data_IF_342318515777
#
_entry.id   IF_342318515777
#
_cell.length_a   1.000
_cell.length_b   1.000
_cell.length_c   1.000
_cell.angle_alpha   90.00
_cell.angle_beta   90.00
_cell.angle_gamma   90.00
#
_symmetry.space_group_name_H-M   'P 1'
#
loop_
_entity.id
_entity.type
_entity.pdbx_description
1 polymer ?
#
# COMPACT_ATOMS: atom_id res chain seq x y z
N UNK A 1 -23.74 -8.32 -1.87
CA UNK A 1 -23.23 -7.19 -2.99
C UNK A 1 -21.63 -7.46 -3.06
N UNK A 2 -21.24 -7.65 -4.16
CA UNK A 2 -20.00 -8.05 -4.82
C UNK A 2 -19.10 -6.83 -4.21
N UNK A 3 -18.20 -6.60 -3.15
CA UNK A 3 -16.59 -5.75 -3.56
C UNK A 3 -15.99 -6.32 -4.54
N UNK A 4 -15.77 -5.03 -5.09
CA UNK A 4 -14.93 -4.93 -6.65
C UNK A 4 -13.78 -5.37 -6.45
N UNK A 5 -13.06 -5.24 -4.96
CA UNK A 5 -11.63 -5.48 -4.32
C UNK A 5 -11.35 -7.43 -4.58
N UNK A 6 -12.87 -7.86 -4.26
CA UNK A 6 -12.35 -9.29 -3.82
C UNK A 6 -13.05 -10.13 -5.30
N UNK A 7 -12.57 -10.77 -6.31
CA UNK A 7 -13.06 -10.84 -7.42
C UNK A 7 -13.76 -12.14 -7.35
N UNK A 8 -12.92 -13.21 -7.06
CA UNK A 8 -13.40 -14.31 -6.10
C UNK A 8 -13.97 -15.26 -5.06
N UNK A 9 -13.96 -13.79 -4.57
CA UNK A 9 -15.52 -14.50 -2.74
C UNK A 9 -14.45 -14.83 -2.46
N UNK A 10 -13.27 -14.94 -2.00
CA UNK A 10 -12.16 -15.68 -1.14
C UNK A 10 -12.77 -15.23 -0.03
N UNK A 11 -12.71 -15.86 1.30
CA UNK A 11 -11.96 -15.89 2.28
C UNK A 11 -10.97 -14.62 2.91
N UNK A 12 -11.35 -13.74 3.40
CA UNK A 12 -10.88 -12.42 3.64
C UNK A 12 -10.10 -12.77 4.85
N UNK A 13 -9.09 -12.21 4.91
CA UNK A 13 -7.85 -12.59 6.09
C UNK A 13 -7.62 -10.94 6.60
N UNK A 14 -7.66 -10.58 7.60
CA UNK A 14 -7.72 -9.39 8.22
C UNK A 14 -6.31 -8.53 8.23
N UNK A 15 -6.07 -7.34 8.41
CA UNK A 15 -4.91 -7.06 8.93
C UNK A 15 -4.77 -5.84 10.18
N UNK A 16 -4.14 -6.24 11.26
CA UNK A 16 -4.13 -5.90 12.77
C UNK A 16 -2.60 -4.96 12.62
N UNK A 17 -3.06 -3.84 12.77
CA UNK A 17 -1.84 -2.29 12.52
C UNK A 17 -1.23 -2.19 13.72
N UNK A 18 -1.94 -2.34 14.95
CA UNK A 18 -1.50 -1.74 16.25
C UNK A 18 -1.40 -3.14 17.31
N UNK A 19 -0.28 -3.21 18.26
CA UNK A 19 -0.53 -3.77 19.16
C UNK A 19 -1.66 -4.35 20.12
N UNK A 20 -2.88 -3.27 20.11
CA UNK A 20 -4.31 -3.75 20.93
C UNK A 20 -5.32 -4.82 20.09
N UNK A 21 -4.58 -3.88 18.77
CA UNK A 21 -5.88 -5.10 17.56
C UNK A 21 -5.63 -6.49 17.38
N UNK A 22 -3.81 -6.82 17.21
CA UNK A 22 -3.05 -8.17 17.35
C UNK A 22 -3.27 -8.64 18.82
N UNK A 23 -3.25 -7.59 19.78
CA UNK A 23 -3.52 -8.93 21.30
C UNK A 23 -5.08 -8.97 21.16
N UNK A 24 -5.77 -8.18 20.86
CA UNK A 24 -7.70 -8.58 20.77
C UNK A 24 -7.87 -9.76 19.72
N UNK A 25 -7.30 -9.90 18.79
CA UNK A 25 -7.33 -11.10 17.68
C UNK A 25 -6.66 -12.51 18.76
N UNK A 26 -5.77 -12.05 19.15
CA UNK A 26 -5.44 -13.75 20.05
C UNK A 26 -6.08 -13.72 20.80
N UNK A 27 -6.85 -12.75 21.70
CA UNK A 27 -7.27 -13.05 23.14
C UNK A 27 -8.73 -14.23 22.21
N UNK A 28 -9.48 -13.30 21.12
CA UNK A 28 -10.34 -14.02 20.48
C UNK A 28 -10.37 -15.63 20.00
N UNK A 29 -8.82 -16.07 19.94
CA UNK A 29 -8.93 -17.33 19.17
C UNK A 29 -8.12 -17.55 17.94
N UNK A 30 -8.09 -15.89 17.76
CA UNK A 30 -7.31 -15.93 16.25
C UNK A 30 -5.91 -16.09 16.44
N UNK A 31 -5.13 -16.42 15.23
CA UNK A 31 -3.76 -16.65 15.34
C UNK A 31 -3.13 -15.18 14.82
N UNK A 32 -2.61 -14.79 15.18
CA UNK A 32 -2.22 -12.97 14.81
C UNK A 32 -0.65 -14.01 13.99
N UNK A 33 0.01 -13.48 12.48
CA UNK A 33 1.02 -13.51 12.01
C UNK A 33 1.46 -12.50 11.64
N UNK A 34 2.57 -12.32 12.83
CA UNK A 34 3.04 -10.89 13.15
C UNK A 34 4.42 -10.59 12.01
N UNK A 35 4.41 -9.50 11.13
CA UNK A 35 5.59 -9.30 10.46
C UNK A 35 5.99 -7.94 10.56
N UNK A 36 7.32 -7.38 10.11
CA UNK A 36 7.55 -6.20 10.26
C UNK A 36 7.14 -5.25 8.82
N UNK A 37 7.01 -4.31 9.37
CA UNK A 37 6.35 -2.79 7.97
C UNK A 37 7.83 -2.59 7.55
N UNK A 38 8.03 -3.13 6.87
CA UNK A 38 9.69 -2.20 6.03
C UNK A 38 9.20 -1.94 4.51
N UNK A 39 9.36 0.08 4.71
CA UNK A 39 9.09 0.95 3.70
C UNK A 39 10.18 0.07 2.02
N UNK A 40 9.75 0.01 1.40
CA UNK A 40 10.19 -0.07 0.11
C UNK A 40 10.71 0.96 -0.71
N UNK A 41 11.99 1.34 -0.85
CA UNK A 41 12.37 2.63 -1.83
C UNK A 41 11.93 3.03 -3.29
N UNK A 42 11.42 1.54 -3.95
CA UNK A 42 10.78 1.32 -5.24
C UNK A 42 9.22 2.04 -5.05
N UNK A 43 8.85 2.25 -3.29
CA UNK A 43 7.42 2.99 -3.53
C UNK A 43 7.63 4.28 -3.33
N UNK A 44 7.52 5.23 -4.02
CA UNK A 44 7.33 6.52 -4.18
C UNK A 44 6.16 7.02 -5.23
N UNK A 45 5.76 8.38 -4.42
CA UNK A 45 5.30 9.47 -5.20
C UNK A 45 6.11 10.81 -5.78
N UNK A 46 5.94 11.02 -6.88
CA UNK A 46 7.04 12.28 -6.98
C UNK A 46 5.78 13.87 -6.42
N UNK A 47 6.18 14.58 -6.01
CA UNK A 47 5.93 15.66 -5.84
C UNK A 47 6.41 17.28 -6.07
N UNK A 48 6.15 18.22 -6.34
CA UNK A 48 6.32 19.70 -6.11
C UNK A 48 5.31 20.54 -5.79
N UNK A 49 6.01 21.18 -4.78
CA UNK A 49 5.13 22.39 -4.30
C UNK A 49 5.44 23.86 -4.62
N UNK A 50 4.29 24.56 -5.27
CA UNK A 50 4.75 25.65 -5.38
C UNK A 50 3.75 26.43 -4.52
N UNK A 51 4.01 27.84 -4.53
CA UNK A 51 3.73 28.58 -3.31
C UNK A 51 3.03 30.19 -4.08
N UNK A 52 2.07 30.15 -4.20
CA UNK A 52 1.11 31.91 -4.48
C UNK A 52 2.40 33.25 -3.37
N UNK A 53 2.83 33.71 -4.66
CA UNK A 53 3.81 35.39 -3.88
C UNK A 53 2.81 35.84 -3.21
N UNK A 54 1.52 35.95 -3.59
CA UNK A 54 0.54 36.70 -2.23
C UNK A 54 -0.48 36.33 -1.14
N UNK A 55 -0.61 35.26 -1.04
CA UNK A 55 -1.37 34.64 -0.44
C UNK A 55 -0.93 33.73 0.03
N UNK A 56 -0.08 32.99 -0.28
CA UNK A 56 0.83 31.99 0.97
C UNK A 56 0.57 30.62 0.19
N UNK A 57 -1.28 30.41 -0.03
CA UNK A 57 -1.28 29.30 -0.69
C UNK A 57 -0.67 28.17 -1.38
N UNK A 58 -0.64 26.92 -1.23
CA UNK A 58 0.00 26.05 -2.06
C UNK A 58 -0.35 24.95 -3.28
N UNK A 59 -0.09 24.92 -4.16
CA UNK A 59 -0.43 24.22 -5.22
C UNK A 59 0.75 22.82 -5.15
N UNK A 60 0.36 22.12 -5.67
CA UNK A 60 1.22 20.53 -5.87
C UNK A 60 1.23 20.10 -6.89
N UNK A 61 2.52 19.64 -7.68
CA UNK A 61 2.61 19.04 -8.95
C UNK A 61 3.24 17.52 -8.72
N UNK A 62 2.27 16.50 -9.31
CA UNK A 62 2.58 15.05 -9.62
C UNK A 62 3.82 15.68 -11.12
N UNK A 63 3.23 16.05 -12.08
CA UNK A 63 3.86 16.34 -13.18
C UNK A 63 5.01 17.32 -13.57
N UNK A 64 5.97 16.86 -13.84
CA UNK A 64 7.27 17.50 -14.16
C UNK A 64 7.04 18.96 -15.82
N UNK A 65 6.47 17.95 -16.50
CA UNK A 65 5.72 19.22 -17.37
C UNK A 65 4.80 20.37 -16.97
N UNK A 66 3.81 20.47 -15.98
CA UNK A 66 3.16 21.07 -15.39
C UNK A 66 4.21 22.64 -15.41
N UNK A 67 3.20 23.83 -16.12
CA UNK A 67 4.05 25.35 -16.27
C UNK A 67 2.51 25.78 -15.11
N UNK A 68 2.93 26.74 -13.83
CA UNK A 68 2.42 27.55 -13.04
C UNK A 68 2.22 28.64 -13.76
N UNK A 69 1.52 29.69 -13.34
CA UNK A 69 1.43 31.22 -13.80
C UNK A 69 3.05 31.84 -13.19
N UNK A 70 3.03 32.79 -13.37
CA UNK A 70 4.23 33.57 -12.67
C UNK A 70 3.60 34.23 -11.63
N UNK A 71 2.12 34.03 -10.76
CA UNK A 71 1.87 34.23 -9.75
C UNK A 71 2.70 33.24 -8.71
N UNK A 72 3.07 31.89 -8.67
CA UNK A 72 3.85 30.98 -8.16
C UNK A 72 5.00 31.04 -8.10
N UNK A 73 5.91 30.12 -7.52
CA UNK A 73 7.32 30.38 -7.18
C UNK A 73 7.42 28.30 -6.55
N UNK A 74 8.16 27.88 -6.96
CA UNK A 74 8.50 26.26 -7.01
C UNK A 74 9.66 26.62 -5.81
N UNK A 75 8.80 26.41 -4.47
CA UNK A 75 9.36 26.38 -3.12
C UNK A 75 9.99 25.07 -2.80
N UNK A 76 9.34 24.08 -3.29
CA UNK A 76 9.84 22.30 -3.21
C UNK A 76 9.88 21.78 -4.50
N UNK A 77 11.02 22.03 -5.05
CA UNK A 77 11.69 21.16 -6.35
C UNK A 77 11.07 19.61 -6.01
N UNK A 78 10.57 19.01 -7.59
CA UNK A 78 10.35 18.03 -7.92
C UNK A 78 10.83 16.92 -7.34
N UNK A 79 10.27 16.13 -6.37
CA UNK A 79 11.55 15.37 -5.84
C UNK A 79 10.06 13.95 -5.13
N UNK A 80 11.03 12.90 -4.87
CA UNK A 80 9.72 11.62 -4.55
C UNK A 80 10.26 11.35 -3.29
N UNK A 81 9.27 11.13 -2.69
CA UNK A 81 9.14 10.47 -1.51
C UNK A 81 7.41 9.55 -1.20
N UNK A 82 7.85 9.17 0.43
CA UNK A 82 7.15 7.68 0.24
C UNK A 82 5.66 7.96 0.92
N UNK A 83 4.70 8.20 -0.06
CA UNK A 83 3.43 8.50 0.61
C UNK A 83 2.57 7.84 1.36
N UNK A 84 3.34 6.77 2.50
CA UNK A 84 2.22 5.79 2.90
C UNK A 84 2.83 5.61 4.75
N UNK A 85 1.86 6.74 5.65
CA UNK A 85 2.03 6.10 6.89
C UNK A 85 1.52 5.28 7.70
N UNK A 86 2.30 4.09 8.47
CA UNK A 86 1.57 3.61 9.25
C UNK A 86 1.83 3.31 10.96
N UNK A 87 0.73 3.14 11.68
CA UNK A 87 0.85 3.16 12.79
C UNK A 87 2.11 2.79 14.10
N UNK A 88 2.64 1.74 13.03
CA UNK A 88 3.37 1.17 13.75
C UNK A 88 4.49 0.26 12.90
N UNK A 89 5.88 0.10 12.94
CA UNK A 89 6.77 -0.77 11.94
C UNK A 89 6.32 -2.05 12.45
N UNK A 90 5.68 -2.49 12.39
CA UNK A 90 5.09 -3.69 12.59
C UNK A 90 3.47 -4.03 11.90
N UNK A 91 2.90 -4.84 11.29
CA UNK A 91 1.57 -5.31 11.76
C UNK A 91 1.15 -6.97 11.86
N UNK A 92 0.13 -7.38 12.00
CA UNK A 92 -0.04 -9.20 11.33
C UNK A 92 -1.63 -9.34 10.31
N UNK A 93 -0.99 -9.90 10.00
CA UNK A 93 -2.41 -10.93 9.81
C UNK A 93 -3.14 -11.68 10.22
N UNK A 94 -4.38 -11.47 10.49
CA UNK A 94 -5.37 -12.02 11.87
C UNK A 94 -5.56 -13.77 11.25
N UNK A 95 -5.21 -14.66 11.30
CA UNK A 95 -5.40 -16.10 10.69
C UNK A 95 -6.20 -16.93 11.87
N UNK A 96 -7.48 -17.07 10.84
CA UNK A 96 -8.44 -17.75 11.73
C UNK A 96 -8.12 -19.39 11.88
N UNK A 97 -8.53 -20.06 13.18
CA UNK A 97 -7.38 -21.47 13.54
C UNK A 97 -8.07 -22.45 12.77
N UNK A 98 -9.06 -22.44 11.79
CA UNK A 98 -9.74 -23.50 10.76
C UNK A 98 -8.77 -23.13 9.37
N UNK A 99 -8.08 -22.09 9.31
CA UNK A 99 -7.56 -21.95 8.01
C UNK A 99 -6.51 -23.20 7.62
N UNK A 100 -6.67 -23.53 6.45
CA UNK A 100 -6.22 -24.96 5.84
C UNK A 100 -5.02 -24.38 5.01
N UNK A 101 -3.65 -25.05 5.35
CA UNK A 101 -2.98 -24.88 4.24
C UNK A 101 -3.33 -25.38 2.85
N UNK A 102 -3.10 -24.86 1.69
CA UNK A 102 -3.26 -24.32 0.21
C UNK A 102 -4.22 -23.88 0.52
N UNK A 103 -5.20 -23.31 1.27
CA UNK A 103 -6.23 -22.45 1.14
C UNK A 103 -5.96 -20.99 0.62
N UNK A 104 -6.66 -20.42 -0.95
CA UNK A 104 -6.87 -19.50 -1.30
C UNK A 104 -7.97 -18.26 -0.45
N UNK A 105 -6.97 -17.59 -0.50
CA UNK A 105 -7.68 -16.69 0.47
C UNK A 105 -7.47 -14.83 -0.44
N UNK A 106 -8.08 -13.74 0.54
CA UNK A 106 -8.32 -12.40 -0.02
C UNK A 106 -7.29 -11.67 1.49
N UNK A 107 -6.21 -11.44 0.95
CA UNK A 107 -5.64 -10.22 2.21
C UNK A 107 -6.38 -8.89 1.84
N UNK A 108 -7.11 -8.52 2.74
CA UNK A 108 -7.52 -7.39 2.55
C UNK A 108 -6.82 -5.99 2.18
N UNK A 109 -5.25 -6.25 3.47
CA UNK A 109 -4.28 -5.20 3.32
C UNK A 109 -3.06 -5.48 3.76
N UNK A 110 -2.26 -5.68 2.44
CA UNK A 110 -1.19 -6.30 2.53
C UNK A 110 -0.53 -5.50 3.08
N UNK A 111 0.70 -6.24 4.40
CA UNK A 111 1.67 -5.80 4.97
C UNK A 111 3.00 -5.68 4.20
N UNK A 112 3.28 -5.96 3.48
CA UNK A 112 4.50 -6.07 2.42
C UNK A 112 4.64 -5.12 1.38
N UNK A 113 5.38 -4.39 1.13
CA UNK A 113 5.29 -3.07 0.37
C UNK A 113 6.03 -3.54 -1.31
N UNK A 114 4.72 -3.65 -1.64
CA UNK A 114 4.93 -4.80 -3.24
C UNK A 114 4.49 -3.30 -4.28
N UNK A 115 5.05 -3.03 -5.05
CA UNK A 115 4.81 -1.98 -6.18
C UNK A 115 3.74 -2.76 -7.37
N UNK A 116 2.43 -1.45 -6.87
CA UNK A 116 1.19 -1.93 -7.64
C UNK A 116 1.20 -1.69 -9.09
N UNK A 117 1.99 -0.56 -9.18
CA UNK A 117 2.16 0.04 -10.59
C UNK A 117 2.45 1.33 -10.60
N UNK A 118 3.62 0.81 -12.22
CA UNK A 118 4.70 1.47 -12.28
C UNK A 118 4.42 2.81 -13.34
N UNK A 119 4.11 3.95 -12.81
CA UNK A 119 4.36 5.22 -13.34
C UNK A 119 5.38 6.04 -13.83
N UNK A 120 5.43 6.37 -15.07
CA UNK A 120 6.57 7.05 -16.18
C UNK A 120 7.04 8.39 -15.15
N UNK A 121 6.14 8.91 -14.70
CA UNK A 121 6.63 10.58 -13.54
C UNK A 121 7.12 9.90 -11.99
N UNK A 122 6.94 8.52 -11.87
CA UNK A 122 7.29 8.31 -10.28
C UNK A 122 5.97 7.98 -9.41
N UNK A 123 5.39 7.89 -10.19
CA UNK A 123 4.15 7.49 -9.36
C UNK A 123 3.70 5.71 -9.48
N UNK A 124 4.14 5.24 -8.13
CA UNK A 124 4.80 3.71 -7.38
C UNK A 124 3.84 3.54 -6.86
N UNK A 125 2.80 3.59 -6.33
CA UNK A 125 1.88 2.96 -4.96
C UNK A 125 2.07 1.92 -4.47
N UNK A 126 1.95 1.33 -3.25
CA UNK A 126 1.97 -0.59 -3.17
C UNK A 126 0.54 -1.23 -3.22
N UNK A 127 0.76 -2.09 -3.25
CA UNK A 127 -0.52 -3.17 -3.82
C UNK A 127 -1.21 -3.07 -2.42
N UNK A 128 -2.53 -2.77 -2.00
CA UNK A 128 -3.11 -2.87 -1.44
C UNK A 128 -3.58 -3.81 -0.54
N UNK A 129 -4.50 -4.87 -1.56
CA UNK A 129 -4.69 -6.34 -1.44
C UNK A 129 -4.56 -7.02 -2.54
N UNK A 130 -4.85 -8.23 -2.09
CA UNK A 130 -4.14 -9.43 -3.21
C UNK A 130 -4.55 -10.71 -2.51
N UNK A 131 -4.64 -11.86 -3.62
CA UNK A 131 -5.02 -13.27 -3.43
C UNK A 131 -3.64 -13.73 -3.15
N UNK A 132 -3.58 -14.63 -2.14
CA UNK A 132 -2.76 -15.73 -1.59
C UNK A 132 -2.65 -16.81 -1.55
N UNK A 133 -2.27 -17.67 -0.93
CA UNK A 133 -2.51 -18.84 -0.93
C UNK A 133 -1.34 -19.09 0.68
N UNK A 134 -2.58 -19.49 1.42
CA UNK A 134 -1.60 -19.95 2.87
C UNK A 134 -1.04 -21.14 2.78
N UNK A 135 0.56 -21.09 3.21
CA UNK A 135 1.26 -22.48 3.87
C UNK A 135 1.45 -23.06 4.48
N UNK A 136 0.50 -23.20 5.66
CA UNK A 136 0.23 -23.59 6.90
C UNK A 136 1.51 -22.37 7.93
N UNK A 137 2.16 -21.56 7.67
CA UNK A 137 3.20 -20.47 8.00
C UNK A 137 3.16 -19.22 7.26
N UNK A 138 3.26 -19.36 6.59
CA UNK A 138 3.02 -17.99 5.95
C UNK A 138 2.12 -17.39 4.77
N UNK A 139 1.75 -16.45 3.86
CA UNK A 139 1.24 -15.90 2.91
C UNK A 139 2.06 -16.23 1.67
N UNK A 140 1.97 -16.72 0.35
CA UNK A 140 2.29 -17.01 -0.55
C UNK A 140 1.63 -16.04 -1.65
N UNK A 141 2.21 -14.63 -1.50
CA UNK A 141 0.94 -13.81 -2.34
C UNK A 141 1.15 -13.63 -3.83
N UNK A 142 0.06 -13.50 -4.96
CA UNK A 142 -0.26 -13.51 -6.04
C UNK A 142 -0.19 -12.04 -6.79
N UNK A 143 1.02 -12.25 -6.89
CA UNK A 143 1.56 -10.65 -7.38
C UNK A 143 2.77 -10.69 -7.78
N UNK A 144 3.34 -10.34 -8.64
CA UNK A 144 4.67 -9.82 -9.58
C UNK A 144 4.73 -8.80 -9.55
N UNK A 145 5.31 -7.78 -9.48
CA UNK A 145 5.10 -6.28 -9.78
C UNK A 145 5.71 -6.37 -10.77
N UNK A 146 6.75 -7.09 -11.63
CA UNK A 146 7.45 -7.22 -12.70
C UNK A 146 6.84 -7.51 -14.03
N UNK A 147 5.66 -8.72 -13.69
CA UNK A 147 5.04 -9.07 -14.78
C UNK A 147 3.05 -8.77 -15.03
N UNK A 148 2.93 -8.55 -13.55
CA UNK A 148 1.05 -8.01 -12.85
C UNK A 148 1.45 -6.90 -13.24
N UNK A 149 2.16 -5.68 -12.83
CA UNK A 149 1.72 -4.48 -12.20
C UNK A 149 1.52 -3.66 -13.37
N UNK A 150 0.59 -2.48 -13.79
CA UNK A 150 0.63 -2.52 -15.60
C UNK A 150 1.73 -1.18 -15.30
N UNK A 151 1.92 -0.40 -16.39
CA UNK A 151 2.52 0.32 -16.59
C UNK A 151 1.69 1.49 -17.14
N UNK A 152 1.95 2.57 -15.94
CA UNK A 152 1.00 4.15 -17.09
C UNK A 152 2.33 4.93 -16.99
N UNK A 153 1.73 5.45 -18.74
CA UNK A 153 1.93 6.98 -19.18
C UNK A 153 1.05 7.58 -19.49
N UNK A 154 1.11 8.42 -18.54
CA UNK A 154 0.58 9.64 -17.84
C UNK A 154 1.90 10.85 -18.85
#
# INVERSE_FOLDING_TARGET
MRSPANPNQLRVIHTARTEQVINQAAQEGLRPLVKPVIPSDQIHFRVGVYQHRKTGEIELSGDIRMKFSKDYECVVPSRTYYPYHFPCPYAAYVIPPDLAAGERVWLEDVIEDIVAVWGNQGYQPRLENAEATWTGKDFTIHFDPNKDAPYLAG
#
